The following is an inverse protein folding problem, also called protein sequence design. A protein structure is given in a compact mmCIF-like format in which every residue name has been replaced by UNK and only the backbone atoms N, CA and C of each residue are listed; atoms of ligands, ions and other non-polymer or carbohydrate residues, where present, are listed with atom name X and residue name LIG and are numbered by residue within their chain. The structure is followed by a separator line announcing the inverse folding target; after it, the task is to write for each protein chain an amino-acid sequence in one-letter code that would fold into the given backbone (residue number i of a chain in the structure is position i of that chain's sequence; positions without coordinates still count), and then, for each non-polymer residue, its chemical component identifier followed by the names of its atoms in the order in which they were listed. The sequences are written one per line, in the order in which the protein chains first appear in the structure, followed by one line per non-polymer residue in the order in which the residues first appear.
data_IF_649881560999
#
_entry.id   IF_649881560999
#
_cell.length_a   1.000
_cell.length_b   1.000
_cell.length_c   1.000
_cell.angle_alpha   90.00
_cell.angle_beta   90.00
_cell.angle_gamma   90.00
#
_symmetry.space_group_name_H-M   'P 1'
#
loop_
_entity.id
_entity.type
_entity.pdbx_description
1 polymer ?
#
# COMPACT_ATOMS: atom_id res chain seq x y z
N UNK A 1 35.38 -31.14 56.74
CA UNK A 1 36.65 -30.73 57.72
C UNK A 1 37.26 -30.04 56.69
N UNK A 2 37.95 -28.94 57.03
CA UNK A 2 38.81 -27.70 56.30
C UNK A 2 39.67 -27.57 54.77
N UNK A 3 39.72 -27.16 53.62
CA UNK A 3 41.00 -27.52 53.04
C UNK A 3 41.01 -25.97 52.27
N UNK A 4 41.75 -25.30 52.90
CA UNK A 4 41.75 -23.72 52.27
C UNK A 4 43.17 -23.79 51.35
N UNK A 5 43.09 -22.84 50.41
CA UNK A 5 44.07 -22.61 49.49
C UNK A 5 43.62 -21.42 48.30
N UNK A 6 44.55 -20.58 49.35
CA UNK A 6 44.49 -18.86 48.91
C UNK A 6 45.49 -19.09 47.72
N UNK A 7 45.67 -18.44 46.60
CA UNK A 7 46.20 -17.71 45.54
C UNK A 7 45.75 -16.89 44.95
N UNK A 8 46.62 -15.32 45.67
CA UNK A 8 46.69 -14.16 45.05
C UNK A 8 47.38 -13.79 43.57
N UNK A 9 45.81 -13.22 43.16
CA UNK A 9 47.15 -12.41 41.57
C UNK A 9 46.05 -11.31 41.39
N UNK A 10 47.00 -10.49 42.12
CA UNK A 10 46.62 -8.65 41.62
C UNK A 10 46.73 -8.47 40.32
N UNK A 11 46.13 -7.50 39.81
CA UNK A 11 46.40 -7.18 38.58
C UNK A 11 44.83 -6.78 37.73
N UNK A 12 44.84 -5.22 37.53
CA UNK A 12 44.33 -4.19 36.83
C UNK A 12 42.86 -3.53 37.06
N UNK A 13 42.69 -2.87 37.69
CA UNK A 13 41.57 -1.69 37.77
C UNK A 13 41.05 -1.44 36.59
N UNK A 14 39.75 -1.73 36.09
CA UNK A 14 39.18 -0.74 35.78
C UNK A 14 38.84 0.72 35.81
N UNK A 15 39.64 1.23 35.13
CA UNK A 15 39.58 2.49 34.91
C UNK A 15 38.03 3.54 34.70
N UNK A 16 37.47 3.90 35.79
CA UNK A 16 36.32 4.34 35.85
C UNK A 16 36.82 5.63 34.70
N UNK A 17 36.25 5.30 33.44
CA UNK A 17 36.01 6.36 32.44
C UNK A 17 34.53 6.20 31.75
N UNK A 18 33.25 7.42 32.52
CA UNK A 18 32.57 7.67 32.37
C UNK A 18 32.37 8.24 31.10
N UNK A 19 31.83 7.69 30.28
CA UNK A 19 30.78 8.18 28.86
C UNK A 19 30.32 7.15 28.04
N UNK A 20 29.25 6.58 28.17
CA UNK A 20 28.62 5.53 26.84
C UNK A 20 27.75 6.71 26.34
N UNK A 21 28.51 7.18 25.40
CA UNK A 21 27.86 7.85 24.00
C UNK A 21 27.19 6.90 23.38
N UNK A 22 25.70 6.71 23.13
CA UNK A 22 24.99 5.81 22.80
C UNK A 22 25.19 6.61 20.80
N UNK A 23 26.09 6.02 20.12
CA UNK A 23 25.92 6.82 18.80
C UNK A 23 25.80 5.06 18.08
N UNK A 24 24.93 5.18 18.19
CA UNK A 24 23.88 4.27 16.88
C UNK A 24 24.70 3.96 15.64
N UNK A 25 26.00 3.14 15.37
CA UNK A 25 26.34 3.00 14.32
C UNK A 25 25.97 1.74 13.65
N UNK A 26 24.82 2.69 12.52
CA UNK A 26 24.08 1.69 11.51
C UNK A 26 25.28 1.16 10.72
N UNK A 27 25.01 -0.59 10.63
CA UNK A 27 26.36 -1.35 9.74
C UNK A 27 26.12 -0.61 8.07
N UNK A 28 26.93 -0.41 7.35
CA UNK A 28 26.85 -0.36 6.08
C UNK A 28 26.12 -1.04 5.41
N UNK A 29 24.86 -0.60 4.14
CA UNK A 29 23.92 -1.41 3.68
C UNK A 29 24.74 -1.61 2.63
N UNK A 30 25.36 -2.92 2.54
CA UNK A 30 26.18 -3.43 1.55
C UNK A 30 25.10 -4.33 0.66
N UNK A 31 24.00 -3.71 0.62
CA UNK A 31 23.38 -5.12 -0.27
C UNK A 31 22.57 -3.84 -1.54
N UNK A 32 22.36 -2.17 -1.13
CA UNK A 32 21.99 -1.79 -2.16
C UNK A 32 23.55 -1.42 -3.29
N UNK A 33 22.25 -1.69 -5.04
CA UNK A 33 23.52 -0.94 -5.82
C UNK A 33 23.53 0.51 -5.73
N UNK A 34 24.90 0.69 -5.77
CA UNK A 34 24.96 2.29 -5.92
C UNK A 34 24.68 2.78 -6.83
N UNK A 35 22.87 3.57 -6.90
CA UNK A 35 22.47 4.68 -7.54
C UNK A 35 23.13 5.68 -7.70
N UNK A 36 23.63 5.46 -8.64
CA UNK A 36 24.57 7.01 -8.85
C UNK A 36 22.96 7.89 -9.81
N UNK A 37 23.28 9.20 -9.63
CA UNK A 37 21.96 10.03 -10.65
C UNK A 37 22.18 10.49 -11.49
N UNK A 38 21.99 9.18 -12.52
CA UNK A 38 21.91 9.21 -13.42
C UNK A 38 20.92 8.04 -13.87
N UNK A 39 20.61 7.61 -13.11
CA UNK A 39 18.75 6.45 -13.53
C UNK A 39 17.87 7.34 -13.37
N UNK A 40 18.11 8.07 -15.09
CA UNK A 40 16.49 8.23 -15.62
C UNK A 40 15.70 7.30 -15.56
N UNK A 41 14.95 7.08 -14.54
CA UNK A 41 14.01 5.60 -14.07
C UNK A 41 13.31 5.87 -15.67
N UNK A 42 13.96 4.22 -16.14
CA UNK A 42 13.09 3.88 -17.59
C UNK A 42 11.12 3.99 -17.13
N UNK A 43 10.76 3.93 -15.86
CA UNK A 43 9.51 4.06 -15.58
C UNK A 43 8.98 5.23 -15.59
N UNK A 44 9.67 6.10 -16.05
CA UNK A 44 9.42 7.45 -15.92
C UNK A 44 8.52 8.04 -17.44
N UNK A 45 8.76 7.05 -18.25
CA UNK A 45 8.38 6.86 -19.55
C UNK A 45 7.19 5.63 -20.28
N UNK A 46 6.11 5.36 -18.90
CA UNK A 46 5.66 4.21 -19.47
C UNK A 46 3.99 4.80 -18.65
N UNK A 47 2.89 4.93 -19.63
CA UNK A 47 1.67 4.96 -18.53
C UNK A 47 1.20 3.65 -18.07
N UNK A 48 1.44 2.62 -17.19
CA UNK A 48 1.37 1.30 -16.81
C UNK A 48 -0.10 1.38 -16.20
N UNK A 49 -1.02 2.05 -16.40
CA UNK A 49 -2.26 2.10 -15.93
C UNK A 49 -3.56 2.41 -17.08
N UNK A 50 -4.68 1.75 -16.62
CA UNK A 50 -5.63 2.70 -17.08
C UNK A 50 -5.87 3.90 -16.62
N UNK A 51 -5.73 4.50 -17.97
CA UNK A 51 -6.45 6.18 -17.73
C UNK A 51 -7.99 6.46 -17.17
N UNK A 52 -7.82 6.33 -15.98
CA UNK A 52 -9.02 6.34 -15.12
C UNK A 52 -9.44 7.88 -15.37
N UNK A 53 -10.87 8.04 -15.84
CA UNK A 53 -11.11 9.54 -15.32
C UNK A 53 -11.15 10.45 -14.19
N UNK A 54 -11.23 11.40 -13.57
CA UNK A 54 -11.20 11.98 -12.60
C UNK A 54 -13.42 11.87 -12.44
N UNK A 55 -13.15 11.22 -11.11
CA UNK A 55 -14.60 11.03 -10.78
C UNK A 55 -15.57 10.85 -8.85
N UNK A 56 -16.50 11.39 -8.54
CA UNK A 56 -16.82 11.48 -7.58
C UNK A 56 -16.75 10.28 -6.64
N UNK A 57 -16.67 9.86 -5.34
CA UNK A 57 -17.07 8.50 -5.16
C UNK A 57 -18.26 8.56 -5.87
N UNK A 58 -19.84 8.90 -5.58
CA UNK A 58 -20.80 8.68 -5.66
C UNK A 58 -20.86 8.56 -7.39
N UNK A 59 -20.08 9.07 -8.23
CA UNK A 59 -20.50 8.86 -9.35
C UNK A 59 -19.95 7.22 -9.64
N UNK A 60 -18.61 6.90 -8.82
CA UNK A 60 -17.75 5.56 -9.16
C UNK A 60 -19.10 4.12 -8.05
N UNK A 61 -19.35 4.89 -7.25
CA UNK A 61 -20.45 3.99 -6.60
C UNK A 61 -21.70 3.79 -7.27
N UNK A 62 -22.41 4.67 -8.32
CA UNK A 62 -23.42 4.20 -9.05
C UNK A 62 -22.88 3.31 -10.16
N UNK A 63 -21.41 3.77 -10.77
CA UNK A 63 -21.34 3.09 -12.34
C UNK A 63 -21.07 1.32 -11.44
N UNK A 64 -20.29 1.15 -10.09
CA UNK A 64 -20.23 -0.49 -9.04
C UNK A 64 -21.31 -1.04 -9.37
N UNK A 65 -22.46 -0.36 -8.53
CA UNK A 65 -23.80 -0.52 -8.29
C UNK A 65 -24.21 -1.37 -10.13
N UNK A 66 -24.31 -0.46 -11.05
CA UNK A 66 -24.80 -0.86 -12.31
C UNK A 66 -24.46 -2.36 -12.83
N UNK A 67 -22.77 -2.34 -12.80
CA UNK A 67 -22.00 -3.33 -12.72
C UNK A 67 -22.02 -4.47 -12.48
N UNK A 68 -22.60 -4.60 -10.73
CA UNK A 68 -22.71 -5.89 -9.95
C UNK A 68 -24.24 -6.19 -10.27
N UNK A 69 -25.26 -5.31 -10.65
CA UNK A 69 -26.30 -5.57 -10.57
C UNK A 69 -26.95 -5.65 -9.73
N UNK A 70 -28.76 -6.17 -9.49
CA UNK A 70 -29.86 -6.22 -8.23
C UNK A 70 -29.25 -7.07 -7.17
N UNK A 71 -27.70 -8.54 -7.66
CA UNK A 71 -27.51 -9.28 -7.09
C UNK A 71 -26.14 -8.51 -5.61
N UNK A 72 -26.85 -7.81 -4.81
CA UNK A 72 -25.47 -7.12 -3.64
C UNK A 72 -25.10 -8.72 -3.67
N UNK A 73 -23.65 -8.50 -3.85
CA UNK A 73 -22.49 -9.32 -2.89
C UNK A 73 -23.62 -10.00 -1.45
N UNK A 74 -23.85 -11.00 -1.35
CA UNK A 74 -24.05 -11.39 -0.03
C UNK A 74 -23.14 -11.82 0.79
N UNK A 75 -22.53 -11.19 2.09
CA UNK A 75 -21.42 -11.65 2.52
C UNK A 75 -20.04 -10.72 2.87
N UNK A 76 -19.15 -11.01 3.63
CA UNK A 76 -18.54 -10.22 3.90
C UNK A 76 -17.37 -10.06 2.24
N UNK A 77 -16.90 -8.74 1.68
CA UNK A 77 -15.82 -9.20 0.74
C UNK A 77 -15.16 -10.29 0.65
N UNK A 78 -14.15 -10.74 0.07
CA UNK A 78 -12.66 -11.64 0.17
C UNK A 78 -12.14 -10.59 0.37
N UNK A 79 -11.52 -11.08 1.82
CA UNK A 79 -10.21 -10.22 2.54
C UNK A 79 -8.81 -9.87 1.09
N UNK A 80 -8.62 -10.85 0.51
CA UNK A 80 -7.87 -10.60 -0.33
C UNK A 80 -8.37 -9.60 -1.43
N UNK A 81 -9.21 -9.94 -2.24
CA UNK A 81 -10.38 -8.77 -3.39
C UNK A 81 -10.08 -7.58 -2.99
N UNK A 82 -10.12 -7.44 -1.34
CA UNK A 82 -10.26 -5.98 -0.67
C UNK A 82 -9.22 -5.63 -1.08
N UNK A 83 -8.52 -6.17 -0.21
CA UNK A 83 -6.72 -5.11 0.05
C UNK A 83 -6.57 -4.61 -1.47
N UNK A 84 -6.76 -5.79 -2.63
CA UNK A 84 -6.29 -5.50 -3.99
C UNK A 84 -7.12 -3.92 -4.33
N UNK A 85 -8.48 -4.32 -4.25
CA UNK A 85 -9.50 -2.86 -4.46
C UNK A 85 -8.89 -1.66 -3.67
N UNK A 86 -8.54 -1.72 -2.74
CA UNK A 86 -8.27 -0.66 -1.80
C UNK A 86 -6.56 -0.24 -2.80
N UNK A 87 -5.77 -1.02 -2.45
CA UNK A 87 -4.28 -0.60 -2.49
C UNK A 87 -4.03 -0.07 -4.41
N UNK A 88 -4.72 -1.00 -5.64
CA UNK A 88 -4.78 -1.03 -6.81
C UNK A 88 -5.46 0.06 -7.33
N UNK A 89 -6.79 -0.15 -7.07
CA UNK A 89 -7.94 0.69 -8.00
C UNK A 89 -8.39 1.72 -6.88
N UNK A 90 -8.62 2.11 -5.38
CA UNK A 90 -9.04 2.93 -5.05
C UNK A 90 -8.02 4.17 -4.31
N UNK A 91 -6.58 3.52 -3.67
CA UNK A 91 -5.67 4.37 -3.46
C UNK A 91 -5.47 5.13 -4.68
N UNK A 92 -5.35 4.52 -5.83
CA UNK A 92 -4.56 5.03 -7.42
C UNK A 92 -5.52 5.86 -7.82
N UNK A 93 -6.81 6.02 -7.63
CA UNK A 93 -7.84 6.32 -8.28
C UNK A 93 -7.64 8.39 -8.44
N UNK A 94 -7.51 9.11 -9.37
CA UNK A 94 -6.91 10.33 -9.72
C UNK A 94 -7.56 11.34 -8.53
N UNK A 95 -9.06 11.12 -8.23
CA UNK A 95 -9.62 11.75 -7.27
C UNK A 95 -9.70 11.47 -6.38
N UNK A 96 -9.06 10.15 -5.49
CA UNK A 96 -9.00 9.83 -3.96
C UNK A 96 -8.15 10.72 -2.82
N UNK A 97 -7.56 11.14 -3.02
CA UNK A 97 -7.15 12.43 -2.11
C UNK A 97 -8.60 13.17 -1.66
N UNK A 98 -9.18 13.14 -2.95
CA UNK A 98 -10.95 14.22 -2.65
C UNK A 98 -11.92 13.32 -1.92
N UNK A 99 -11.65 12.09 -1.87
CA UNK A 99 -12.63 11.06 -0.76
C UNK A 99 -12.48 11.33 0.37
N UNK A 100 -13.59 11.28 1.52
CA UNK A 100 -13.65 10.74 2.41
C UNK A 100 -12.94 9.20 2.50
N UNK A 101 -12.99 9.11 4.15
CA UNK A 101 -12.56 7.18 4.33
C UNK A 101 -13.73 6.32 4.21
N UNK A 102 -14.61 7.10 4.61
CA UNK A 102 -15.94 6.70 4.42
C UNK A 102 -16.33 5.71 2.72
N UNK A 103 -16.22 6.58 1.81
CA UNK A 103 -16.28 6.86 0.69
C UNK A 103 -15.13 5.80 0.11
N UNK A 104 -13.97 6.14 0.61
CA UNK A 104 -13.08 5.54 0.26
C UNK A 104 -13.15 3.60 0.41
N UNK A 105 -13.58 3.16 1.98
CA UNK A 105 -14.51 2.01 2.55
C UNK A 105 -15.77 1.14 1.80
N UNK A 106 -16.46 2.31 0.84
CA UNK A 106 -17.58 2.03 0.43
C UNK A 106 -17.20 1.34 -1.15
N UNK A 107 -16.18 2.35 -1.68
CA UNK A 107 -15.67 2.07 -2.73
C UNK A 107 -14.79 0.80 -3.67
N UNK A 108 -14.04 0.69 -2.12
CA UNK A 108 -13.27 -0.31 -2.19
C UNK A 108 -14.33 -1.37 -1.61
N UNK A 109 -14.94 -1.83 -1.02
CA UNK A 109 -16.11 -3.23 -0.83
C UNK A 109 -16.57 -3.06 -1.83
N UNK A 110 -17.32 -2.41 -2.93
CA UNK A 110 -17.84 -2.58 -4.32
C UNK A 110 -16.69 -3.27 -4.73
N UNK A 111 -15.89 -2.66 -5.20
CA UNK A 111 -14.89 -3.05 -6.54
C UNK A 111 -14.07 -4.35 -5.96
N UNK A 112 -14.08 -4.60 -4.06
CA UNK A 112 -13.65 -6.09 -4.34
C UNK A 112 -14.91 -7.38 -4.65
N UNK A 113 -16.06 -7.02 -4.70
CA UNK A 113 -16.90 -7.38 -5.26
C UNK A 113 -16.93 -7.57 -6.89
N UNK A 114 -17.08 -6.73 -7.76
CA UNK A 114 -16.31 -6.72 -8.74
C UNK A 114 -15.58 -7.11 -9.50
N UNK A 115 -14.12 -7.40 -8.76
CA UNK A 115 -12.64 -8.25 -8.98
C UNK A 115 -12.80 -9.61 -8.91
N UNK A 116 -13.72 -9.68 -7.55
CA UNK A 116 -14.38 -11.08 -6.80
C UNK A 116 -15.39 -12.16 -7.97
N UNK A 117 -15.71 -11.20 -8.68
CA UNK A 117 -16.86 -12.34 -9.80
C UNK A 117 -15.87 -11.86 -11.15
N UNK A 118 -15.39 -10.83 -11.75
CA UNK A 118 -15.29 -10.38 -13.07
C UNK A 118 -13.72 -10.53 -12.97
N UNK A 119 -12.94 -10.38 -12.05
CA UNK A 119 -11.48 -10.40 -12.31
C UNK A 119 -10.85 -8.96 -12.95
N UNK A 120 -9.85 -8.98 -13.24
CA UNK A 120 -9.31 -7.21 -13.94
C UNK A 120 -10.44 -6.90 -15.71
N UNK A 121 -11.49 -7.61 -15.75
CA UNK A 121 -12.16 -7.31 -16.78
C UNK A 121 -13.36 -6.42 -16.14
N UNK A 122 -13.53 -7.02 -14.52
CA UNK A 122 -14.74 -5.67 -14.50
C UNK A 122 -13.50 -4.49 -14.16
N UNK A 123 -12.73 -4.23 -13.84
CA UNK A 123 -12.44 -3.06 -13.51
C UNK A 123 -12.01 -2.81 -14.74
N UNK A 124 -11.74 -2.94 -16.02
CA UNK A 124 -12.02 -2.49 -17.04
C UNK A 124 -13.50 -1.87 -17.29
N UNK A 125 -13.80 -2.71 -17.26
CA UNK A 125 -15.56 -2.21 -17.56
C UNK A 125 -15.70 -1.36 -16.88
N UNK A 126 -15.78 -1.17 -15.29
CA UNK A 126 -15.62 -0.02 -14.86
C UNK A 126 -15.52 1.23 -14.95
N UNK A 127 -13.56 1.42 -15.27
CA UNK A 127 -13.15 2.40 -16.29
C UNK A 127 -14.12 3.01 -17.37
N UNK A 128 -14.60 1.74 -18.40
CA UNK A 128 -14.68 2.16 -19.53
C UNK A 128 -16.79 3.12 -19.47
N UNK A 129 -17.23 2.71 -18.38
CA UNK A 129 -18.46 3.06 -17.87
C UNK A 129 -18.19 4.72 -17.81
N UNK A 130 -17.18 4.73 -16.56
CA UNK A 130 -16.89 5.96 -16.19
C UNK A 130 -16.80 7.36 -17.05
N UNK A 131 -15.80 6.65 -18.22
CA UNK A 131 -15.33 7.70 -19.60
C UNK A 131 -16.77 7.68 -20.33
N UNK A 132 -17.81 6.75 -20.43
CA UNK A 132 -19.00 7.12 -20.66
C UNK A 132 -20.21 7.97 -20.05
N UNK A 133 -19.93 8.15 -18.99
CA UNK A 133 -20.61 9.10 -18.13
C UNK A 133 -20.34 10.12 -18.26
N UNK A 134 -18.89 10.86 -18.34
CA UNK A 134 -18.60 12.09 -18.54
C UNK A 134 -18.73 13.26 -19.30
N UNK A 135 -19.54 12.38 -20.90
CA UNK A 135 -19.87 12.53 -21.81
C UNK A 135 -21.56 12.95 -21.91
N UNK A 136 -22.10 12.83 -20.58
CA UNK A 136 -23.64 12.63 -20.20
C UNK A 136 -24.19 14.11 -19.99
N UNK A 137 -23.69 15.32 -19.67
CA UNK A 137 -24.20 16.96 -19.45
C UNK A 137 -23.54 17.83 -20.01
N UNK A 138 -24.22 18.17 -21.35
CA UNK A 138 -24.18 19.33 -22.31
C UNK A 138 -25.30 19.99 -23.01
#
# INVERSE_FOLDING_TARGET
MNGAGEGAGDGGGPGSGAREAYGAGVPPRTWLPDVGPEDVDPLAGAVTGLDVPEATATEVTGVLVRLLGTTAPAGLPDPEALLIARVFVVDEHPSAARWSEDERRSVAGLTAALVARHGEEGVEALVRELRGAGRGDD
#
